data_IF_799246447226
#
_entry.id   IF_799246447226
#
_cell.length_a   1.000
_cell.length_b   1.000
_cell.length_c   1.000
_cell.angle_alpha   90.00
_cell.angle_beta   90.00
_cell.angle_gamma   90.00
#
_symmetry.space_group_name_H-M   'P 1'
#
loop_
_entity.id
_entity.type
_entity.pdbx_description
1 polymer ?
#
# COMPACT_ATOMS: atom_id res chain seq x y z
N UNK A 1 19.25 -11.05 -16.49
CA UNK A 1 17.94 -9.91 -16.05
C UNK A 1 17.32 -10.02 -14.71
N UNK A 2 17.93 -9.63 -13.61
CA UNK A 2 17.37 -9.86 -12.29
C UNK A 2 15.90 -8.88 -12.89
N UNK A 3 14.87 -9.85 -12.45
CA UNK A 3 13.32 -9.26 -12.97
C UNK A 3 13.14 -8.64 -11.49
N UNK A 4 13.43 -7.31 -11.49
CA UNK A 4 12.55 -6.23 -10.71
C UNK A 4 10.85 -6.61 -10.78
N UNK A 5 10.30 -7.63 -9.75
CA UNK A 5 9.39 -8.26 -9.97
C UNK A 5 8.62 -6.94 -8.48
N UNK A 6 7.31 -6.61 -9.05
CA UNK A 6 6.58 -5.75 -7.51
C UNK A 6 6.05 -6.83 -6.89
N UNK A 7 5.58 -6.38 -5.32
CA UNK A 7 5.26 -7.67 -4.46
C UNK A 7 3.50 -7.83 -4.68
N UNK A 8 3.11 -6.79 -6.11
CA UNK A 8 2.15 -7.52 -6.11
C UNK A 8 1.96 -8.75 -7.13
N UNK A 9 2.92 -8.51 -8.54
CA UNK A 9 3.31 -9.71 -9.45
C UNK A 9 3.32 -11.26 -9.09
N UNK A 10 3.78 -11.08 -7.45
CA UNK A 10 4.14 -12.22 -6.62
C UNK A 10 3.17 -13.10 -5.97
N UNK A 11 2.82 -12.21 -5.14
CA UNK A 11 1.76 -12.20 -3.90
C UNK A 11 0.91 -10.90 -3.54
N UNK A 12 -0.01 -11.46 -3.49
CA UNK A 12 -1.60 -10.54 -2.85
C UNK A 12 -2.14 -11.26 -2.57
N UNK A 13 -2.73 -11.23 -0.65
CA UNK A 13 -3.73 -12.12 -0.17
C UNK A 13 -4.94 -11.40 0.05
N UNK A 14 -5.63 -12.01 -1.79
CA UNK A 14 -7.18 -11.52 -2.06
C UNK A 14 -8.22 -11.95 -1.12
N UNK A 15 -8.23 -13.05 -0.45
CA UNK A 15 -8.58 -13.91 0.33
C UNK A 15 -8.75 -12.78 1.37
N UNK A 16 -7.72 -12.57 2.11
CA UNK A 16 -8.14 -11.85 3.83
C UNK A 16 -8.49 -10.13 2.73
N UNK A 17 -8.03 -9.83 2.25
CA UNK A 17 -8.01 -8.14 1.59
C UNK A 17 -9.26 -8.20 1.48
N UNK A 18 -9.85 -9.82 0.94
CA UNK A 18 -12.00 -9.41 0.29
C UNK A 18 -12.84 -9.52 1.97
N UNK A 19 -11.93 -10.26 2.98
CA UNK A 19 -12.50 -10.20 4.00
C UNK A 19 -12.63 -9.23 4.99
N UNK A 20 -11.72 -8.64 5.10
CA UNK A 20 -11.49 -7.44 5.66
C UNK A 20 -12.25 -6.22 5.03
N UNK A 21 -12.25 -6.12 3.83
CA UNK A 21 -13.02 -4.90 2.94
C UNK A 21 -14.56 -5.18 3.00
N UNK A 22 -14.95 -6.69 3.25
CA UNK A 22 -16.15 -7.01 3.72
C UNK A 22 -16.67 -6.75 4.95
N UNK A 23 -15.69 -6.73 6.16
CA UNK A 23 -15.90 -6.51 7.33
C UNK A 23 -16.15 -5.00 7.30
N UNK A 24 -15.07 -3.94 6.57
CA UNK A 24 -15.05 -2.58 6.72
C UNK A 24 -16.61 -2.34 6.21
N UNK A 25 -17.56 -2.26 5.34
CA UNK A 25 -18.53 -2.31 4.66
C UNK A 25 -19.88 -2.44 5.63
N UNK A 26 -19.56 -3.73 6.27
CA UNK A 26 -20.61 -4.31 7.57
C UNK A 26 -21.13 -3.49 8.61
N UNK A 27 -19.27 -3.01 8.95
CA UNK A 27 -19.46 -1.81 10.25
C UNK A 27 -20.90 -0.41 10.32
N UNK A 28 -20.97 -0.01 9.10
CA UNK A 28 -22.13 1.06 9.28
C UNK A 28 -23.14 0.66 8.75
N UNK A 29 -23.91 -0.17 9.44
CA UNK A 29 -25.47 -1.24 9.40
C UNK A 29 -26.36 -0.01 10.09
N UNK A 30 -27.44 0.48 9.29
CA UNK A 30 -28.50 1.01 10.37
C UNK A 30 -28.54 2.90 9.82
N UNK A 31 -27.70 3.09 9.50
CA UNK A 31 -27.66 4.85 8.68
C UNK A 31 -28.40 5.14 7.97
N UNK A 32 -29.67 6.22 7.58
CA UNK A 32 -30.29 6.79 6.73
C UNK A 32 -29.04 7.00 5.23
N UNK A 33 -27.96 7.12 5.53
CA UNK A 33 -26.98 7.49 4.76
C UNK A 33 -26.42 6.44 3.89
N UNK A 34 -27.02 5.31 4.60
CA UNK A 34 -26.21 3.98 3.92
C UNK A 34 -27.60 3.13 3.19
N UNK A 35 -28.57 3.80 3.20
CA UNK A 35 -30.11 3.52 1.89
C UNK A 35 -28.85 3.61 0.53
N UNK A 36 -28.70 5.20 0.25
CA UNK A 36 -28.28 5.48 -1.15
C UNK A 36 -26.54 5.47 -0.79
N UNK A 37 -26.01 4.17 -0.75
CA UNK A 37 -24.29 4.00 -1.12
C UNK A 37 -24.66 4.58 -2.27
N UNK A 38 -23.96 5.68 -2.86
CA UNK A 38 -23.67 6.04 -4.30
C UNK A 38 -22.94 4.74 -5.18
N UNK A 39 -23.16 4.03 -6.17
CA UNK A 39 -22.74 2.81 -6.99
C UNK A 39 -20.71 2.95 -6.07
N UNK A 40 -20.68 1.79 -6.03
CA UNK A 40 -19.30 1.12 -5.78
C UNK A 40 -18.21 2.19 -4.44
N UNK A 41 -18.64 2.13 -3.07
CA UNK A 41 -18.03 2.34 -2.57
C UNK A 41 -16.54 1.63 -2.25
N UNK A 42 -15.49 1.82 -2.46
CA UNK A 42 -14.37 1.02 -2.75
C UNK A 42 -13.61 0.85 -1.67
N UNK A 43 -13.89 -0.51 -0.89
CA UNK A 43 -13.08 -0.36 0.34
C UNK A 43 -11.37 -0.05 0.90
N UNK A 44 -11.66 0.78 1.72
CA UNK A 44 -10.16 1.70 2.20
C UNK A 44 -8.92 0.26 2.33
N UNK A 45 -9.59 -0.52 3.10
CA UNK A 45 -8.84 -1.57 3.30
C UNK A 45 -7.29 -2.13 1.90
N UNK A 46 -8.45 -2.55 0.64
CA UNK A 46 -7.56 -2.75 -0.35
C UNK A 46 -6.94 -2.13 -1.69
N UNK A 47 -7.51 -0.94 -1.04
CA UNK A 47 -6.84 0.37 -1.48
C UNK A 47 -5.35 0.46 -1.20
N UNK A 48 -5.33 0.39 0.23
CA UNK A 48 -3.95 0.49 1.01
C UNK A 48 -3.27 -0.48 0.59
N UNK A 49 -3.45 -1.56 0.86
CA UNK A 49 -2.93 -2.82 0.45
C UNK A 49 -2.23 -2.76 -1.66
N UNK A 50 -3.07 -2.78 -2.25
CA UNK A 50 -2.48 -2.51 -3.52
C UNK A 50 -1.50 -1.49 -3.72
N UNK A 51 -1.53 0.00 -3.49
CA UNK A 51 -0.61 0.43 -2.91
C UNK A 51 0.71 0.39 -2.72
N UNK A 52 0.55 -0.16 -1.39
CA UNK A 52 1.82 -0.55 -1.08
C UNK A 52 2.36 -2.06 -1.86
N UNK A 53 1.74 -3.34 -2.79
CA UNK A 53 2.52 -3.68 -3.32
C UNK A 53 2.55 -3.97 -4.52
N UNK A 54 2.39 -2.41 -4.48
CA UNK A 54 2.97 -1.95 -6.41
C UNK A 54 3.60 -1.22 -6.33
N UNK A 55 4.80 -0.94 -5.17
CA UNK A 55 5.33 0.55 -4.85
C UNK A 55 6.47 -0.71 -4.10
N UNK A 56 6.54 -1.73 -3.50
CA UNK A 56 7.56 -3.00 -2.82
C UNK A 56 8.08 -3.64 -3.46
N UNK A 57 9.24 -3.76 -3.80
CA UNK A 57 9.66 -5.29 -4.61
C UNK A 57 9.46 -6.27 -3.60
N UNK A 58 9.17 -7.67 -4.65
CA UNK A 58 8.77 -8.71 -4.32
C UNK A 58 10.39 -9.33 -3.54
N UNK A 59 9.97 -10.37 -2.76
CA UNK A 59 10.87 -10.72 -2.09
C UNK A 59 11.61 -12.13 -2.26
N UNK A 60 12.73 -11.99 -2.70
CA UNK A 60 13.46 -13.12 -3.69
C UNK A 60 13.40 -14.28 -3.18
N UNK A 61 12.28 -14.63 -2.30
CA UNK A 61 12.01 -16.24 -1.80
C UNK A 61 11.12 -16.84 -2.57
N UNK A 62 11.38 -18.12 -2.77
CA UNK A 62 10.03 -18.70 -3.79
C UNK A 62 8.77 -19.07 -3.53
N UNK A 63 8.15 -18.49 -2.65
CA UNK A 63 6.68 -18.56 -2.79
C UNK A 63 5.92 -16.89 -2.59
N UNK A 64 6.49 -16.03 -1.97
CA UNK A 64 6.09 -14.70 -1.64
C UNK A 64 5.45 -14.53 -0.17
N UNK A 65 5.54 -15.62 0.32
CA UNK A 65 4.69 -16.20 1.44
C UNK A 65 6.15 -15.74 2.74
N UNK A 66 6.72 -14.51 2.99
CA UNK A 66 7.66 -14.51 3.66
C UNK A 66 7.01 -13.61 4.64
N UNK A 67 7.85 -12.49 5.34
CA UNK A 67 7.09 -12.16 6.80
C UNK A 67 6.66 -11.01 6.15
N UNK A 68 6.13 -10.74 5.07
CA UNK A 68 5.99 -9.39 4.34
C UNK A 68 4.04 -10.12 4.16
N UNK A 69 3.99 -11.45 4.02
CA UNK A 69 2.91 -11.53 4.11
C UNK A 69 1.93 -11.50 5.44
N UNK A 70 2.59 -11.17 6.76
CA UNK A 70 1.89 -11.23 7.89
C UNK A 70 1.70 -9.26 7.94
N UNK A 71 2.81 -8.83 7.46
CA UNK A 71 2.96 -7.33 7.30
C UNK A 71 1.57 -7.10 6.59
N UNK A 72 1.17 -7.39 5.28
CA UNK A 72 0.26 -6.65 4.38
C UNK A 72 -1.17 -7.58 5.14
N UNK A 73 -1.05 -8.54 5.50
CA UNK A 73 -2.85 -9.00 6.64
C UNK A 73 -3.00 -7.84 7.73
N UNK A 74 -1.84 -7.15 7.87
CA UNK A 74 -1.97 -6.14 9.40
C UNK A 74 -2.71 -4.68 8.91
N UNK A 75 -1.83 -4.68 7.36
CA UNK A 75 -1.78 -3.50 6.74
C UNK A 75 -3.68 -3.27 6.11
N UNK A 76 -4.14 -4.38 6.31
CA UNK A 76 -5.69 -4.81 5.54
C UNK A 76 -6.32 -4.47 6.79
N UNK A 77 -6.65 -4.52 7.96
CA UNK A 77 -7.32 -3.88 8.79
C UNK A 77 -7.66 -2.77 9.17
N UNK A 78 -9.19 -3.01 9.67
CA UNK A 78 -10.22 -1.81 9.82
C UNK A 78 -10.33 -1.66 10.89
N UNK A 79 -10.33 -0.62 11.30
CA UNK A 79 -9.69 0.91 11.67
C UNK A 79 -8.40 0.54 10.72
N UNK A 80 -7.44 1.34 10.42
CA UNK A 80 -6.03 1.20 10.18
C UNK A 80 -5.21 1.35 11.37
N UNK A 81 -4.05 0.61 11.68
CA UNK A 81 -2.93 0.50 13.01
C UNK A 81 -1.93 2.18 12.57
N UNK A 82 -2.04 3.72 12.74
CA UNK A 82 -1.24 3.90 12.75
C UNK A 82 0.18 3.81 12.60
N UNK A 83 0.99 3.34 13.83
CA UNK A 83 1.77 2.65 13.18
C UNK A 83 2.46 1.90 12.27
N UNK A 84 1.61 0.70 11.79
CA UNK A 84 2.05 0.23 10.64
C UNK A 84 1.78 0.92 9.66
N UNK A 85 1.16 1.58 9.22
CA UNK A 85 0.72 3.01 8.16
C UNK A 85 2.40 3.69 8.22
N UNK A 86 2.95 4.25 9.26
CA UNK A 86 4.34 4.79 8.92
C UNK A 86 5.36 4.02 8.69
N UNK A 87 5.32 2.33 9.32
CA UNK A 87 5.89 1.54 8.73
C UNK A 87 6.07 1.29 6.85
N UNK A 88 4.87 1.07 6.50
CA UNK A 88 4.82 1.11 5.11
C UNK A 88 4.54 1.93 4.22
N UNK A 89 5.18 3.43 4.23
CA UNK A 89 5.67 4.42 4.06
C UNK A 89 6.78 4.38 3.97
N UNK A 90 7.80 4.29 5.33
CA UNK A 90 8.91 4.25 5.38
C UNK A 90 9.68 2.95 4.43
N UNK A 91 9.20 1.95 4.28
CA UNK A 91 9.70 1.01 3.83
C UNK A 91 9.06 1.28 1.63
N UNK A 92 8.80 1.79 1.53
CA UNK A 92 8.44 2.46 0.44
C UNK A 92 9.32 3.60 0.34
N UNK A 93 9.90 4.52 0.70
CA UNK A 93 10.81 5.14 0.60
C UNK A 93 12.10 4.36 0.77
N UNK A 94 12.61 3.71 1.28
CA UNK A 94 13.73 2.83 1.14
C UNK A 94 14.00 2.32 0.03
N UNK A 95 12.27 1.68 -0.52
CA UNK A 95 12.87 0.92 -1.87
C UNK A 95 12.76 2.00 -3.25
N UNK A 96 12.19 3.31 -2.93
CA UNK A 96 12.37 3.78 -3.81
C UNK A 96 13.39 4.89 -4.00
N UNK A 97 14.13 5.21 -2.89
CA UNK A 97 15.34 5.59 -2.67
C UNK A 97 16.72 4.85 -3.12
N UNK A 98 16.41 3.23 -2.94
CA UNK A 98 17.18 2.32 -3.83
C UNK A 98 17.18 2.56 -5.41
N UNK A 99 15.99 2.67 -5.97
CA UNK A 99 15.45 2.67 -7.09
C UNK A 99 16.09 3.82 -8.25
N UNK A 100 16.28 5.28 -7.64
CA UNK A 100 16.61 6.58 -7.92
C UNK A 100 17.83 7.01 -7.60
N UNK A 101 18.57 5.84 -6.82
CA UNK A 101 20.07 5.79 -6.47
C UNK A 101 20.56 5.34 -7.71
N UNK A 102 19.95 4.11 -8.17
CA UNK A 102 20.29 3.26 -9.37
C UNK A 102 20.24 4.18 -10.61
N UNK A 103 19.19 4.62 -10.81
CA UNK A 103 18.77 5.85 -11.69
C UNK A 103 19.78 6.82 -11.90
N UNK A 104 19.97 7.42 -11.30
CA UNK A 104 20.43 8.47 -11.20
C UNK A 104 21.88 8.80 -10.53
N UNK A 105 22.42 7.48 -10.27
CA UNK A 105 24.16 7.28 -9.47
C UNK A 105 24.56 7.97 -8.33
N UNK A 106 23.62 8.01 -7.84
CA UNK A 106 23.87 9.11 -6.73
C UNK A 106 23.26 8.46 -5.47
N UNK A 107 23.61 7.90 -4.32
CA UNK A 107 23.16 7.46 -2.80
C UNK A 107 22.04 8.93 -2.78
N UNK A 108 21.19 8.09 -2.41
CA UNK A 108 19.84 9.00 -2.30
C UNK A 108 19.35 8.42 -0.86
N UNK A 109 18.96 8.57 0.21
CA UNK A 109 18.45 8.13 1.50
C UNK A 109 16.86 8.25 1.50
N UNK A 110 16.54 7.54 2.18
CA UNK A 110 14.96 7.81 2.59
C UNK A 110 14.12 8.64 3.21
N UNK A 111 15.49 9.34 4.42
CA UNK A 111 15.33 10.81 4.83
C UNK A 111 15.28 11.89 4.06
N UNK A 112 16.01 11.48 2.84
CA UNK A 112 16.02 12.70 1.95
C UNK A 112 15.08 13.58 1.08
N UNK A 113 14.21 11.91 1.11
CA UNK A 113 13.22 11.82 0.38
C UNK A 113 11.72 12.51 1.05
N UNK A 114 12.14 12.13 2.43
CA UNK A 114 11.20 12.73 3.58
C UNK A 114 11.11 14.35 3.83
N UNK A 115 12.57 14.82 3.59
CA UNK A 115 12.98 16.17 4.04
C UNK A 115 12.78 16.58 2.55
N UNK A 116 12.03 16.21 1.79
CA UNK A 116 11.55 16.97 0.19
C UNK A 116 13.18 17.92 -0.68
N UNK A 117 14.57 16.97 -0.33
CA UNK A 117 15.84 17.32 -1.13
C UNK A 117 15.13 16.27 -2.36
N UNK A 118 15.03 15.14 -1.92
CA UNK A 118 14.68 14.46 -3.42
C UNK A 118 13.43 13.97 -3.80
N UNK A 119 13.07 13.32 -4.95
CA UNK A 119 11.63 13.42 -5.78
C UNK A 119 10.77 12.58 -4.95
N UNK A 120 9.84 12.67 -4.65
CA UNK A 120 8.56 11.75 -3.54
C UNK A 120 8.34 10.75 -4.62
N UNK A 121 7.65 8.91 -4.50
CA UNK A 121 7.45 8.25 -5.25
C UNK A 121 6.02 9.25 -5.91
N UNK A 122 6.04 9.23 -7.44
CA UNK A 122 4.69 9.32 -7.96
C UNK A 122 3.58 8.25 -7.80
N UNK A 123 2.58 8.00 -6.87
CA UNK A 123 1.67 7.38 -7.03
C UNK A 123 0.92 7.98 -7.24
N UNK A 124 -0.08 7.29 -8.13
CA UNK A 124 -1.25 7.56 -8.31
C UNK A 124 -2.22 6.44 -7.47
N UNK A 125 -2.97 7.31 -6.47
CA UNK A 125 -4.09 6.45 -5.66
C UNK A 125 -5.37 6.73 -6.29
N UNK A 126 -5.40 5.72 -6.65
CA UNK A 126 -6.99 5.55 -7.97
C UNK A 126 -8.09 5.42 -7.09
N UNK A 127 -7.56 5.17 -5.42
CA UNK A 127 -8.91 5.35 -4.43
C UNK A 127 -8.77 6.27 -3.34
N UNK A 128 -8.08 7.51 -4.05
CA UNK A 128 -8.24 8.07 -2.61
C UNK A 128 -9.81 8.98 -2.70
N UNK A 129 -10.84 8.58 -3.16
CA UNK A 129 -11.87 9.43 -3.40
C UNK A 129 -11.14 11.11 -3.96
N UNK A 130 -12.24 12.05 -4.38
CA UNK A 130 -12.16 13.33 -4.72
C UNK A 130 -12.01 14.31 -3.70
N UNK A 131 -11.06 13.87 -2.24
CA UNK A 131 -11.00 14.50 -1.32
C UNK A 131 -9.08 14.18 -0.86
N UNK A 132 -8.25 14.73 -1.25
CA UNK A 132 -7.42 15.09 -0.94
C UNK A 132 -6.51 13.66 -1.61
N UNK A 133 -5.43 14.37 -2.66
CA UNK A 133 -4.18 14.14 -2.95
C UNK A 133 -3.49 14.97 -2.09
N UNK A 134 -2.27 13.74 -1.20
CA UNK A 134 -1.40 14.87 -0.43
C UNK A 134 0.13 14.37 -0.14
#
# INVERSE_FOLDING_TARGET
MLKDKRLIEDYLPIREISKESAREKSIRHGHISTLHLWWARRPLSACRVAVYASLVPAPNGKNGRGPKSAFIQNLCKYPPNPTKVKEAIKHIYEAHAKRLSEELGKEISAKDIEEGRAPKPRVLDMFAGGLNTS
#
